data_IF_335532523325
#
_entry.id   IF_335532523325
#
_cell.length_a   1.000
_cell.length_b   1.000
_cell.length_c   1.000
_cell.angle_alpha   90.00
_cell.angle_beta   90.00
_cell.angle_gamma   90.00
#
_symmetry.space_group_name_H-M   'P 1'
#
loop_
_entity.id
_entity.type
_entity.pdbx_description
1 polymer ?
#
# COMPACT_ATOMS: atom_id res chain seq x y z
N UNK A 1 4.77 -66.32 -52.45
CA UNK A 1 3.01 -65.11 -52.62
C UNK A 1 2.66 -64.32 -51.92
N UNK A 2 2.41 -63.17 -52.42
CA UNK A 2 2.54 -62.03 -51.40
C UNK A 2 2.58 -61.02 -50.71
N UNK A 3 3.33 -59.76 -50.35
CA UNK A 3 2.97 -59.16 -51.01
C UNK A 3 3.52 -57.23 -50.18
N UNK A 4 4.16 -56.50 -50.91
CA UNK A 4 4.19 -55.01 -50.51
C UNK A 4 3.53 -54.30 -49.79
N UNK A 5 3.59 -53.12 -49.78
CA UNK A 5 4.98 -52.15 -49.58
C UNK A 5 5.27 -52.04 -48.25
N UNK A 6 5.86 -50.83 -47.60
CA UNK A 6 6.09 -48.99 -48.08
C UNK A 6 7.29 -48.27 -47.42
N UNK A 7 7.28 -47.00 -47.67
CA UNK A 7 8.21 -45.78 -47.84
C UNK A 7 8.25 -45.22 -45.81
N UNK A 8 9.54 -45.16 -45.78
CA UNK A 8 9.80 -43.61 -45.32
C UNK A 8 9.17 -42.93 -43.42
N UNK A 9 10.45 -42.80 -43.20
CA UNK A 9 10.66 -41.74 -42.55
C UNK A 9 9.13 -40.60 -41.77
N UNK A 10 9.81 -40.53 -40.30
CA UNK A 10 9.05 -39.38 -39.72
C UNK A 10 10.02 -39.08 -38.58
N UNK A 11 10.50 -37.93 -38.68
CA UNK A 11 10.97 -36.51 -38.03
C UNK A 11 11.65 -36.64 -36.64
N UNK A 12 12.35 -35.88 -36.44
CA UNK A 12 13.51 -35.51 -34.86
C UNK A 12 12.61 -35.91 -33.75
N UNK A 13 12.96 -36.13 -32.52
CA UNK A 13 12.56 -36.31 -31.51
C UNK A 13 12.59 -34.53 -31.07
N UNK A 14 11.28 -34.50 -30.82
CA UNK A 14 11.60 -32.84 -30.42
C UNK A 14 11.64 -32.26 -28.54
N UNK A 15 12.76 -31.70 -28.77
CA UNK A 15 12.89 -30.92 -27.55
C UNK A 15 11.75 -30.32 -27.24
N UNK A 16 11.32 -31.02 -25.97
CA UNK A 16 10.35 -30.05 -25.10
C UNK A 16 10.47 -29.09 -24.28
N UNK A 17 10.59 -27.63 -25.08
CA UNK A 17 10.82 -26.54 -24.47
C UNK A 17 9.41 -26.11 -23.51
N UNK A 18 10.14 -26.47 -22.19
CA UNK A 18 9.14 -25.74 -20.63
C UNK A 18 9.14 -24.17 -20.94
N UNK A 19 7.88 -23.42 -21.39
CA UNK A 19 7.60 -22.44 -21.39
C UNK A 19 7.34 -21.98 -19.92
N UNK A 20 8.58 -21.37 -18.89
CA UNK A 20 8.66 -20.63 -17.94
C UNK A 20 7.42 -19.12 -18.23
N UNK A 21 5.91 -19.11 -17.77
CA UNK A 21 5.36 -18.06 -18.17
C UNK A 21 5.39 -17.56 -17.06
N UNK A 22 6.49 -16.63 -16.74
CA UNK A 22 6.84 -15.87 -15.98
C UNK A 22 5.53 -14.80 -16.11
N UNK A 23 5.03 -14.48 -14.68
CA UNK A 23 3.71 -14.00 -15.38
C UNK A 23 4.15 -12.61 -13.91
N UNK A 24 4.22 -11.38 -14.94
CA UNK A 24 4.06 -10.30 -14.43
C UNK A 24 3.21 -9.83 -13.02
N UNK A 25 3.49 -10.52 -11.62
CA UNK A 25 2.79 -9.94 -10.96
C UNK A 25 2.95 -8.93 -10.76
N UNK A 26 2.01 -8.12 -10.02
CA UNK A 26 1.82 -6.51 -10.13
C UNK A 26 1.96 -6.08 -8.62
N UNK A 27 3.17 -5.42 -8.55
CA UNK A 27 3.97 -4.76 -7.12
C UNK A 27 2.83 -4.12 -6.76
N UNK A 28 2.17 -5.11 -5.83
CA UNK A 28 0.65 -4.46 -4.53
C UNK A 28 1.70 -3.42 -3.84
N UNK A 29 2.12 -2.38 -4.42
CA UNK A 29 3.06 -1.46 -3.08
C UNK A 29 1.80 -1.51 -2.08
N UNK A 30 2.16 -1.91 -0.82
CA UNK A 30 1.84 -2.36 0.46
C UNK A 30 1.82 -0.48 1.36
N UNK A 31 0.82 0.19 1.55
CA UNK A 31 0.77 1.22 2.24
C UNK A 31 1.66 1.60 3.54
N UNK A 32 2.64 2.06 3.41
CA UNK A 32 3.25 2.17 5.02
C UNK A 32 2.71 2.93 5.75
N UNK A 33 1.70 2.60 6.86
CA UNK A 33 1.84 3.81 7.85
C UNK A 33 3.32 4.13 8.59
N UNK A 34 3.17 5.05 9.00
CA UNK A 34 4.59 5.52 9.91
C UNK A 34 3.61 6.25 11.40
N UNK A 35 4.00 6.09 12.28
CA UNK A 35 3.97 6.81 13.40
C UNK A 35 5.15 8.16 13.58
N UNK A 36 4.99 9.32 13.44
CA UNK A 36 5.85 10.87 13.63
C UNK A 36 5.59 11.41 14.58
N UNK A 37 6.44 11.78 15.77
CA UNK A 37 6.53 12.61 16.76
C UNK A 37 7.16 14.11 15.96
N UNK A 38 6.45 15.20 16.16
CA UNK A 38 6.88 16.58 16.10
C UNK A 38 6.23 17.40 17.09
N UNK A 39 6.63 18.36 16.94
CA UNK A 39 6.26 19.85 17.69
C UNK A 39 5.13 21.26 16.67
N UNK A 40 4.32 21.54 17.81
CA UNK A 40 4.15 23.10 17.17
C UNK A 40 3.74 23.65 18.68
N UNK A 41 4.81 25.28 18.18
CA UNK A 41 4.79 26.15 19.63
C UNK A 41 5.17 25.65 20.60
N UNK A 42 6.11 23.99 20.94
CA UNK A 42 6.54 24.09 22.38
C UNK A 42 5.67 22.72 22.46
N UNK A 43 4.28 22.83 21.69
CA UNK A 43 3.62 21.30 21.82
C UNK A 43 4.30 20.07 21.59
N UNK A 44 3.87 18.92 21.83
CA UNK A 44 4.35 17.88 21.58
C UNK A 44 3.32 17.15 21.19
N UNK A 45 3.65 16.63 19.93
CA UNK A 45 2.21 16.28 18.82
C UNK A 45 2.62 15.00 17.98
N UNK A 46 1.85 13.80 17.94
CA UNK A 46 1.93 12.26 17.21
C UNK A 46 1.10 11.93 16.36
N UNK A 47 1.55 12.47 14.94
CA UNK A 47 1.22 11.88 13.66
C UNK A 47 1.24 10.47 13.52
N UNK A 48 0.56 10.49 12.15
CA UNK A 48 0.66 9.18 11.41
C UNK A 48 0.79 9.22 9.94
N UNK A 49 1.88 9.10 9.42
CA UNK A 49 2.40 9.65 7.83
C UNK A 49 2.23 8.00 7.16
N UNK A 50 0.79 8.26 6.40
CA UNK A 50 0.75 7.30 5.25
C UNK A 50 1.18 7.40 4.11
N UNK A 51 2.11 6.67 3.59
CA UNK A 51 1.99 6.68 2.04
C UNK A 51 2.29 5.52 1.47
N UNK A 52 2.39 4.91 0.16
CA UNK A 52 2.73 4.38 -0.98
C UNK A 52 4.26 4.30 -1.11
N UNK A 53 4.88 3.22 -0.86
CA UNK A 53 6.10 3.02 -0.70
C UNK A 53 7.16 2.36 -1.78
N UNK A 54 6.40 2.18 -2.76
CA UNK A 54 7.00 2.11 -4.26
C UNK A 54 6.87 3.71 -5.18
N UNK A 55 5.92 4.10 -4.95
CA UNK A 55 5.83 5.53 -5.43
C UNK A 55 7.04 6.65 -5.09
N UNK A 56 7.44 6.79 -5.93
CA UNK A 56 9.11 7.68 -5.90
C UNK A 56 9.38 8.92 -6.38
N UNK A 57 9.43 9.89 -6.00
CA UNK A 57 9.94 11.29 -6.15
C UNK A 57 8.74 12.15 -5.76
N UNK A 58 8.46 13.64 -5.75
CA UNK A 58 7.73 14.23 -4.84
C UNK A 58 6.44 13.67 -5.31
N UNK A 59 5.39 13.95 -4.10
CA UNK A 59 3.61 13.87 -4.23
C UNK A 59 3.21 14.63 -3.69
N UNK A 60 1.61 15.00 -4.10
CA UNK A 60 1.20 16.18 -3.44
C UNK A 60 1.26 15.62 -1.49
N UNK A 61 0.88 16.65 -0.67
CA UNK A 61 0.68 16.14 0.76
C UNK A 61 -0.75 16.87 0.99
N UNK A 62 -1.21 16.08 1.67
CA UNK A 62 -2.51 16.15 2.19
C UNK A 62 -2.65 15.65 4.05
N UNK A 63 -2.96 16.74 4.59
CA UNK A 63 -3.34 16.93 6.23
C UNK A 63 -4.54 16.53 6.68
N UNK A 64 -4.52 15.73 7.38
CA UNK A 64 -5.81 14.85 7.53
C UNK A 64 -6.11 15.12 9.24
N UNK A 65 -7.15 16.01 9.06
CA UNK A 65 -7.50 16.75 10.71
C UNK A 65 -8.92 15.49 11.00
N UNK A 66 -8.16 15.31 12.50
CA UNK A 66 -9.62 14.60 13.14
C UNK A 66 -10.37 15.24 13.38
N UNK A 67 -11.70 14.43 13.81
CA UNK A 67 -13.17 15.07 14.32
C UNK A 67 -13.02 15.03 15.74
N UNK A 68 -13.59 15.10 16.87
CA UNK A 68 -14.18 15.62 18.32
C UNK A 68 -13.32 14.12 19.02
N UNK A 69 -13.07 12.89 18.22
CA UNK A 69 -12.96 12.02 18.84
C UNK A 69 -11.01 11.95 19.17
N UNK A 70 -10.21 12.72 18.28
CA UNK A 70 -9.18 13.03 18.32
C UNK A 70 -7.88 11.49 16.91
N UNK A 71 -7.11 11.97 17.67
CA UNK A 71 -5.95 10.96 16.69
C UNK A 71 -6.37 9.43 16.91
N UNK A 72 -7.41 9.34 16.34
CA UNK A 72 -8.00 7.97 16.54
C UNK A 72 -7.57 6.91 15.50
N UNK A 73 -8.05 5.48 15.35
CA UNK A 73 -7.96 4.79 14.08
C UNK A 73 -8.84 4.99 12.61
N UNK A 74 -9.52 6.11 12.91
CA UNK A 74 -10.13 6.43 12.22
C UNK A 74 -9.93 7.40 10.97
N UNK A 75 -9.11 8.18 11.31
CA UNK A 75 -8.31 9.10 11.36
C UNK A 75 -7.43 8.35 10.46
N UNK A 76 -6.56 8.04 11.16
CA UNK A 76 -5.57 6.93 10.68
C UNK A 76 -5.55 6.55 9.25
N UNK A 77 -7.11 5.51 8.85
CA UNK A 77 -7.58 4.82 8.01
C UNK A 77 -8.10 5.59 6.58
N UNK A 78 -8.08 7.38 7.19
CA UNK A 78 -8.67 7.94 6.08
C UNK A 78 -6.93 8.67 5.50
N UNK A 79 -5.82 8.58 5.98
CA UNK A 79 -4.72 8.80 5.21
C UNK A 79 -4.53 8.07 4.62
N UNK A 80 -4.15 6.48 4.98
CA UNK A 80 -3.98 5.16 4.43
C UNK A 80 -4.79 5.07 2.84
N UNK A 81 -6.47 5.19 2.86
CA UNK A 81 -7.15 5.67 1.73
C UNK A 81 -6.34 6.81 0.42
N UNK A 82 -6.05 8.20 1.19
CA UNK A 82 -5.35 8.96 0.36
C UNK A 82 -3.93 8.36 -0.26
N UNK A 83 -3.19 7.84 0.71
CA UNK A 83 -2.08 7.26 0.31
C UNK A 83 -1.94 5.95 -0.65
N UNK A 84 -3.05 5.28 -1.11
CA UNK A 84 -4.02 3.95 -1.61
C UNK A 84 -4.14 5.21 -3.11
N UNK A 85 -4.58 6.32 -3.20
CA UNK A 85 -5.08 7.19 -4.38
C UNK A 85 -3.68 7.67 -4.78
N UNK A 86 -2.19 7.74 -4.01
CA UNK A 86 -0.95 7.77 -4.53
C UNK A 86 -0.24 9.29 -4.13
N UNK A 87 -1.23 10.12 -3.12
CA UNK A 87 -0.60 10.89 -1.98
C UNK A 87 0.69 10.90 -1.12
N UNK A 88 0.87 11.67 -0.30
CA UNK A 88 1.55 11.51 0.73
C UNK A 88 0.71 11.72 1.74
N UNK A 89 -0.35 11.35 3.00
CA UNK A 89 -1.12 11.74 3.60
C UNK A 89 -0.32 11.89 5.46
N UNK A 90 -0.58 13.02 6.03
CA UNK A 90 -0.38 12.76 7.51
C UNK A 90 -1.65 13.60 8.64
N UNK A 91 -2.11 11.76 9.19
CA UNK A 91 -3.08 11.68 10.24
C UNK A 91 -2.79 12.85 11.01
N UNK A 92 -2.98 14.12 11.20
CA UNK A 92 -2.21 15.28 12.63
C UNK A 92 -3.07 14.87 13.69
N UNK A 93 -2.00 15.27 14.70
CA UNK A 93 -3.02 15.37 16.28
C UNK A 93 -3.07 16.64 16.34
N UNK A 94 -4.23 17.24 16.63
CA UNK A 94 -4.73 18.78 17.21
C UNK A 94 -4.75 18.89 18.29
N UNK A 95 -4.42 17.92 19.55
CA UNK A 95 -5.37 18.15 20.64
C UNK A 95 -3.79 18.17 21.88
N UNK A 96 -2.99 17.06 21.24
CA UNK A 96 -1.53 17.25 21.66
C UNK A 96 -1.65 16.11 22.55
N UNK A 97 -0.45 15.60 23.01
CA UNK A 97 0.52 14.37 24.02
C UNK A 97 -0.71 13.09 23.12
N UNK A 98 -1.35 13.03 21.67
CA UNK A 98 -1.91 11.70 21.73
C UNK A 98 -3.27 11.50 22.07
N UNK A 99 -3.80 12.71 22.87
CA UNK A 99 -5.22 12.34 23.14
C UNK A 99 -6.23 11.99 22.50
N UNK A 100 -7.31 11.56 22.59
CA UNK A 100 -8.38 10.44 21.91
C UNK A 100 -9.36 10.71 23.18
N UNK A 101 -10.50 10.11 22.53
CA UNK A 101 -12.04 10.38 24.08
C UNK A 101 -12.66 9.02 22.91
N UNK A 102 -13.14 8.08 24.03
CA UNK A 102 -14.02 7.20 24.22
C UNK A 102 -15.88 7.15 24.19
N UNK A 103 -15.86 8.94 24.91
CA UNK A 103 -17.41 8.90 24.92
C UNK A 103 -17.49 10.33 24.97
N UNK A 104 -18.94 11.29 24.28
CA UNK A 104 -18.90 12.48 24.24
C UNK A 104 -18.74 13.73 25.15
N UNK A 105 -18.51 12.95 26.43
CA UNK A 105 -18.17 13.93 27.35
C UNK A 105 -16.92 14.07 27.88
N UNK A 106 -15.79 13.23 27.25
CA UNK A 106 -14.34 13.39 27.11
C UNK A 106 -13.66 13.75 26.11
N UNK A 107 -14.47 14.37 25.14
CA UNK A 107 -13.82 15.04 23.75
C UNK A 107 -13.81 16.76 23.79
N UNK A 108 -12.86 17.07 23.51
CA UNK A 108 -12.05 18.56 23.78
C UNK A 108 -10.53 18.43 24.31
#
# INVERSE_FOLDING_TARGET
MKSLPLFASRVAMTSTALLLIVGIQPVRAEVTGKEVNYSAEGTALKGYLAYDGAKKGKRPGVLVVHEWWGHNAYARKRAEMLAELGYVALAVDMFGDGKTADHPKDAG
#
